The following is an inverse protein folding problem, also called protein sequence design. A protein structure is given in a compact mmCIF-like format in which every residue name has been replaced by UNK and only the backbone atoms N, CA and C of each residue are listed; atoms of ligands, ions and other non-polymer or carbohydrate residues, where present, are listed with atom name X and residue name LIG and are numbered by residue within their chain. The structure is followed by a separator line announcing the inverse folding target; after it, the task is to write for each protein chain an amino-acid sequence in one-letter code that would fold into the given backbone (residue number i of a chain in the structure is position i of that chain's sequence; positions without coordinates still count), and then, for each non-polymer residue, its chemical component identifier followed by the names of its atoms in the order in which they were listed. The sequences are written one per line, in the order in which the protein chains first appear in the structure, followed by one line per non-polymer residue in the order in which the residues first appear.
data_IF_657131717357
#
_entry.id   IF_657131717357
#
_cell.length_a   1.000
_cell.length_b   1.000
_cell.length_c   1.000
_cell.angle_alpha   90.00
_cell.angle_beta   90.00
_cell.angle_gamma   90.00
#
_symmetry.space_group_name_H-M   'P 1'
#
loop_
_entity.id
_entity.type
_entity.pdbx_description
1 polymer ?
#
# COMPACT_ATOMS: atom_id res chain seq x y z
N UNK A 1 20.04 15.47 -7.68
CA UNK A 1 20.27 15.48 -8.88
C UNK A 1 21.91 14.55 -9.31
N UNK A 2 22.73 14.99 -7.95
CA UNK A 2 23.85 14.97 -8.15
C UNK A 2 24.56 13.20 -7.73
N UNK A 3 23.80 12.75 -7.02
CA UNK A 3 24.68 10.83 -6.67
C UNK A 3 23.79 10.29 -8.13
N UNK A 4 22.96 10.77 -8.97
CA UNK A 4 22.76 10.14 -9.64
C UNK A 4 22.43 10.85 -11.47
N UNK A 5 23.57 11.24 -11.22
CA UNK A 5 23.96 11.95 -12.73
C UNK A 5 23.02 11.95 -13.88
N UNK A 6 21.89 12.64 -13.35
CA UNK A 6 20.70 13.32 -14.20
C UNK A 6 20.75 14.65 -14.28
N UNK A 7 20.81 15.09 -15.64
CA UNK A 7 20.25 16.51 -16.14
C UNK A 7 19.10 16.87 -16.45
N UNK A 8 18.35 17.65 -16.16
CA UNK A 8 17.41 18.66 -16.26
C UNK A 8 17.01 17.76 -17.97
N UNK A 9 18.04 18.71 -18.77
CA UNK A 9 17.49 18.30 -19.81
C UNK A 9 17.30 16.98 -19.92
N UNK A 10 18.29 16.15 -19.73
CA UNK A 10 17.80 14.31 -19.87
C UNK A 10 16.34 14.36 -19.67
N UNK A 11 15.94 14.56 -18.69
CA UNK A 11 14.33 14.60 -18.00
C UNK A 11 13.39 15.06 -18.81
N UNK A 12 14.13 16.38 -18.95
CA UNK A 12 13.09 17.36 -19.99
C UNK A 12 12.54 16.53 -21.32
N UNK A 13 14.06 16.27 -21.56
CA UNK A 13 13.46 15.04 -23.32
C UNK A 13 12.75 14.47 -22.91
N UNK A 14 13.07 13.29 -22.02
CA UNK A 14 11.83 12.11 -21.79
C UNK A 14 10.49 12.15 -21.79
N UNK A 15 10.10 13.70 -21.04
CA UNK A 15 8.80 13.80 -21.16
C UNK A 15 8.60 14.92 -21.84
N UNK A 16 9.28 15.16 -23.07
CA UNK A 16 8.48 15.82 -24.27
C UNK A 16 8.60 15.00 -25.62
N UNK A 17 9.64 13.83 -25.08
CA UNK A 17 9.37 12.30 -26.05
C UNK A 17 7.84 11.88 -25.93
N UNK A 18 7.74 11.68 -24.44
CA UNK A 18 6.45 10.77 -24.16
C UNK A 18 5.26 11.41 -24.34
N UNK A 19 4.85 12.89 -24.68
CA UNK A 19 3.52 13.44 -24.81
C UNK A 19 3.58 14.27 -25.84
N UNK A 20 4.97 14.11 -26.90
CA UNK A 20 4.98 15.20 -28.10
C UNK A 20 4.51 16.47 -28.26
N UNK A 21 3.11 16.69 -28.93
CA UNK A 21 2.87 17.90 -28.98
C UNK A 21 1.74 18.55 -27.85
N UNK A 22 1.40 17.92 -27.26
CA UNK A 22 0.42 17.97 -26.09
C UNK A 22 0.70 19.29 -25.13
N UNK A 23 2.08 18.78 -24.70
CA UNK A 23 2.80 19.38 -23.44
C UNK A 23 4.19 20.49 -24.11
N UNK A 24 4.01 21.83 -23.62
CA UNK A 24 5.25 22.66 -23.50
C UNK A 24 5.86 22.37 -22.37
N UNK A 25 7.11 21.83 -21.96
CA UNK A 25 7.92 22.13 -21.16
C UNK A 25 9.50 23.08 -20.83
N UNK A 26 8.83 23.95 -19.98
CA UNK A 26 10.03 25.03 -19.65
C UNK A 26 10.73 24.22 -17.79
N UNK A 27 12.41 24.03 -18.22
CA UNK A 27 12.60 23.73 -17.40
C UNK A 27 13.82 24.70 -16.81
N UNK A 28 14.31 24.46 -15.29
CA UNK A 28 14.94 25.63 -14.73
C UNK A 28 16.95 24.75 -15.32
N UNK A 29 17.80 25.82 -15.32
CA UNK A 29 19.25 25.05 -15.69
C UNK A 29 19.77 24.08 -14.43
N UNK A 30 20.39 23.41 -14.47
CA UNK A 30 21.07 22.20 -13.89
C UNK A 30 21.94 22.82 -12.38
N UNK A 31 21.99 24.37 -12.49
CA UNK A 31 23.07 25.14 -11.51
C UNK A 31 21.97 25.99 -10.51
N UNK A 32 20.47 25.96 -11.22
CA UNK A 32 19.80 26.64 -10.15
C UNK A 32 19.78 26.17 -8.99
N UNK A 33 19.52 26.82 -7.61
CA UNK A 33 19.00 26.80 -6.34
C UNK A 33 18.16 25.70 -6.45
N UNK A 34 16.97 25.75 -7.26
CA UNK A 34 15.42 25.00 -7.26
C UNK A 34 15.76 24.82 -8.73
N UNK A 35 15.55 23.47 -8.38
CA UNK A 35 15.60 22.53 -10.11
C UNK A 35 13.78 22.31 -10.12
N UNK A 36 13.17 23.47 -11.19
CA UNK A 36 12.18 23.42 -11.31
C UNK A 36 11.69 22.67 -12.72
N UNK A 37 10.48 22.31 -13.18
CA UNK A 37 9.87 21.77 -14.60
C UNK A 37 8.55 22.70 -14.85
N UNK A 38 8.17 23.44 -15.57
CA UNK A 38 6.94 24.04 -16.16
C UNK A 38 6.22 23.20 -17.13
N UNK A 39 5.41 22.31 -17.02
CA UNK A 39 4.59 21.60 -17.79
C UNK A 39 3.25 22.68 -18.06
N UNK A 40 3.31 22.89 -19.17
CA UNK A 40 1.85 23.81 -19.96
C UNK A 40 1.02 22.74 -20.50
N UNK A 41 0.15 22.58 -20.60
CA UNK A 41 -0.72 21.80 -21.70
C UNK A 41 -0.98 22.31 -22.72
N UNK A 42 -0.88 21.99 -24.14
CA UNK A 42 -1.22 23.01 -24.99
C UNK A 42 -2.37 22.32 -25.59
N UNK A 43 -3.67 22.85 -25.36
CA UNK A 43 -5.16 23.07 -25.57
C UNK A 43 -4.96 23.23 -27.34
N UNK A 44 -5.78 22.35 -28.06
CA UNK A 44 -5.92 22.17 -29.67
C UNK A 44 -7.04 23.32 -29.36
N UNK A 45 -7.38 24.28 -30.54
CA UNK A 45 -7.84 25.43 -30.99
C UNK A 45 -9.02 25.35 -31.38
N UNK A 46 -9.47 23.83 -31.47
CA UNK A 46 -11.01 23.29 -31.88
C UNK A 46 -11.76 22.92 -30.42
N UNK A 47 -12.44 24.16 -29.82
CA UNK A 47 -13.59 24.00 -28.81
C UNK A 47 -13.98 24.73 -27.65
N UNK A 48 -14.51 26.14 -29.06
CA UNK A 48 -15.49 26.75 -28.18
C UNK A 48 -16.52 26.32 -27.81
N UNK A 49 -16.77 25.89 -26.43
CA UNK A 49 -17.99 25.40 -25.41
C UNK A 49 -18.04 25.71 -24.39
N UNK A 50 -18.86 26.32 -23.48
CA UNK A 50 -19.27 27.14 -22.76
C UNK A 50 -19.28 26.02 -21.38
N UNK A 51 -18.56 26.65 -20.29
CA UNK A 51 -19.22 26.37 -18.98
C UNK A 51 -18.53 25.25 -18.42
N UNK A 52 -18.20 23.96 -19.16
CA UNK A 52 -17.88 22.65 -18.91
C UNK A 52 -16.22 22.20 -18.43
N UNK A 53 -15.68 22.70 -19.27
CA UNK A 53 -14.13 22.56 -19.74
C UNK A 53 -13.37 22.61 -18.07
N UNK A 54 -13.63 23.35 -17.09
CA UNK A 54 -12.91 23.03 -15.74
C UNK A 54 -12.63 21.71 -15.52
N UNK A 55 -14.11 20.89 -15.77
CA UNK A 55 -14.03 19.21 -14.91
C UNK A 55 -13.62 19.07 -15.48
N UNK A 56 -13.20 18.51 -17.30
CA UNK A 56 -12.63 17.80 -17.76
C UNK A 56 -11.07 18.40 -17.71
N UNK A 57 -10.84 19.21 -17.90
CA UNK A 57 -9.36 19.94 -17.72
C UNK A 57 -8.51 19.56 -15.79
N UNK A 58 -9.57 18.83 -15.23
CA UNK A 58 -8.98 18.93 -13.78
C UNK A 58 -8.88 17.15 -14.05
N UNK A 59 -9.93 16.20 -14.62
CA UNK A 59 -9.82 14.82 -14.67
C UNK A 59 -8.19 15.00 -15.41
N UNK A 60 -8.39 15.32 -16.76
CA UNK A 60 -6.96 15.32 -17.70
C UNK A 60 -5.25 15.92 -16.92
N UNK A 61 -5.83 16.73 -16.23
CA UNK A 61 -4.28 17.11 -15.02
C UNK A 61 -4.43 15.61 -14.26
N UNK A 62 -5.35 15.25 -13.47
CA UNK A 62 -4.98 14.26 -12.37
C UNK A 62 -4.56 12.96 -13.36
N UNK A 63 -4.65 12.54 -14.71
CA UNK A 63 -4.36 11.60 -15.65
C UNK A 63 -3.08 11.86 -16.33
N UNK A 64 -2.86 13.01 -16.52
CA UNK A 64 -1.34 13.43 -16.73
C UNK A 64 -0.51 13.67 -15.99
N UNK A 65 -1.13 13.49 -14.43
CA UNK A 65 0.01 13.87 -12.86
C UNK A 65 0.24 11.69 -13.29
N UNK A 66 -0.66 11.27 -12.95
CA UNK A 66 -0.15 9.74 -12.77
C UNK A 66 0.29 9.03 -13.79
N UNK A 67 -0.41 9.58 -15.07
CA UNK A 67 0.95 9.42 -16.23
C UNK A 67 2.58 9.70 -16.14
N UNK A 68 3.03 10.81 -15.46
CA UNK A 68 4.10 11.02 -15.66
C UNK A 68 4.54 10.31 -14.40
N UNK A 69 3.85 10.20 -13.25
CA UNK A 69 4.92 9.53 -12.07
C UNK A 69 5.06 8.38 -12.38
N UNK A 70 4.08 7.20 -13.04
CA UNK A 70 4.31 6.12 -13.63
C UNK A 70 4.60 5.69 -14.89
N UNK A 71 4.75 6.46 -16.07
CA UNK A 71 4.73 5.83 -17.44
C UNK A 71 6.61 6.79 -17.89
N UNK A 72 6.31 8.30 -17.17
CA UNK A 72 7.69 8.98 -17.61
C UNK A 72 8.80 8.11 -16.39
N UNK A 73 9.83 7.09 -17.08
CA UNK A 73 10.57 6.78 -16.24
C UNK A 73 11.71 7.34 -15.90
N UNK A 74 11.46 8.31 -15.13
CA UNK A 74 12.66 9.58 -14.96
C UNK A 74 14.36 9.18 -14.19
N UNK A 75 14.26 7.93 -15.26
CA UNK A 75 15.55 6.42 -15.03
C UNK A 75 14.24 5.61 -15.07
N UNK A 76 13.97 5.18 -16.24
CA UNK A 76 13.70 3.80 -17.02
C UNK A 76 14.71 2.92 -16.59
N UNK A 77 15.63 3.13 -15.42
CA UNK A 77 15.90 1.70 -15.36
C UNK A 77 15.20 0.38 -15.12
N UNK A 78 14.61 -0.01 -16.32
CA UNK A 78 13.97 -1.35 -16.72
C UNK A 78 15.06 -2.24 -15.22
N UNK A 79 14.81 -2.20 -14.19
CA UNK A 79 15.37 -2.67 -13.06
C UNK A 79 14.74 -4.93 -13.30
N UNK A 80 15.52 -5.45 -13.54
CA UNK A 80 15.52 -6.79 -13.47
C UNK A 80 14.87 -7.05 -11.69
N UNK A 81 13.52 -7.37 -12.01
CA UNK A 81 12.98 -8.10 -10.76
C UNK A 81 13.50 -9.95 -10.35
N UNK A 82 13.49 -10.25 -9.60
CA UNK A 82 13.73 -11.54 -10.01
C UNK A 82 12.42 -11.96 -8.81
N UNK A 83 11.62 -12.78 -8.84
CA UNK A 83 10.25 -13.56 -8.48
C UNK A 83 10.66 -14.75 -8.47
N UNK A 84 10.48 -15.44 -7.48
CA UNK A 84 10.31 -17.01 -7.10
C UNK A 84 9.67 -17.93 -6.36
N UNK A 85 9.65 -18.72 -6.65
CA UNK A 85 8.68 -19.88 -6.16
C UNK A 85 9.48 -20.57 -4.97
N UNK A 86 9.07 -19.98 -3.67
CA UNK A 86 9.52 -20.35 -2.64
C UNK A 86 9.52 -19.48 -1.00
N UNK A 87 9.24 -20.02 -0.12
CA UNK A 87 9.44 -19.16 1.04
C UNK A 87 11.05 -19.03 2.21
N UNK A 88 11.61 -18.05 1.86
CA UNK A 88 12.80 -18.23 2.51
C UNK A 88 13.53 -16.75 2.49
N UNK A 89 13.44 -16.25 2.61
CA UNK A 89 13.20 -14.21 2.95
C UNK A 89 14.84 -14.36 3.54
N UNK A 90 14.65 -14.84 5.11
CA UNK A 90 16.07 -14.83 5.64
C UNK A 90 17.10 -15.16 4.90
N UNK A 91 17.18 -16.25 3.87
CA UNK A 91 18.70 -16.40 3.09
C UNK A 91 18.99 -15.82 2.08
N UNK A 92 17.30 -15.30 1.03
CA UNK A 92 17.32 -14.34 0.26
C UNK A 92 17.90 -12.73 0.82
N UNK A 93 17.82 -12.30 1.48
CA UNK A 93 18.40 -10.84 1.87
C UNK A 93 19.80 -11.13 2.57
N UNK A 94 20.75 -12.18 3.09
CA UNK A 94 21.99 -12.42 2.97
C UNK A 94 22.84 -12.79 1.88
N UNK A 95 22.28 -12.60 0.06
CA UNK A 95 22.48 -13.29 -0.85
C UNK A 95 23.66 -11.76 -1.47
N UNK A 96 24.60 -11.83 -1.28
CA UNK A 96 25.64 -10.39 -1.85
C UNK A 96 25.10 -10.13 -3.55
N UNK A 97 24.97 -8.84 -3.50
CA UNK A 97 24.09 -8.32 -4.73
C UNK A 97 22.60 -8.49 -4.83
N UNK A 98 21.70 -8.68 -3.08
CA UNK A 98 20.13 -8.74 -3.54
C UNK A 98 20.04 -7.48 -2.45
N UNK A 99 19.20 -6.66 -3.15
CA UNK A 99 18.73 -5.03 -2.18
C UNK A 99 17.64 -6.01 -0.38
N UNK A 100 18.25 -6.00 0.22
CA UNK A 100 17.35 -5.84 1.52
C UNK A 100 16.54 -5.00 1.51
N UNK A 101 16.81 -4.01 1.08
CA UNK A 101 15.74 -2.86 1.23
C UNK A 101 14.24 -2.57 0.20
N UNK A 102 14.64 -3.39 -0.68
CA UNK A 102 13.09 -3.64 -1.47
C UNK A 102 12.70 -4.96 -1.79
N UNK A 103 13.48 -6.34 -0.88
CA UNK A 103 12.90 -7.44 -0.77
C UNK A 103 11.77 -7.67 -0.14
N UNK A 104 10.77 -8.48 -0.34
CA UNK A 104 9.98 -7.96 -0.65
C UNK A 104 9.26 -10.17 -0.67
N UNK A 105 8.37 -10.96 0.48
CA UNK A 105 7.83 -11.76 0.55
C UNK A 105 6.14 -11.40 0.28
N UNK A 106 5.46 -12.67 0.01
CA UNK A 106 3.98 -12.51 -0.01
C UNK A 106 3.72 -13.37 1.40
N UNK A 107 4.27 -13.70 1.63
CA UNK A 107 3.76 -14.72 3.05
C UNK A 107 3.88 -13.73 4.62
N UNK A 108 2.74 -12.93 4.73
CA UNK A 108 3.02 -12.33 5.82
C UNK A 108 3.49 -13.46 7.60
N UNK A 109 3.22 -14.31 7.76
CA UNK A 109 4.27 -15.33 8.55
C UNK A 109 5.70 -14.94 8.65
N UNK A 110 6.01 -15.29 7.68
CA UNK A 110 7.91 -15.05 6.99
C UNK A 110 8.33 -13.50 7.00
N UNK A 111 7.37 -12.50 7.10
CA UNK A 111 7.90 -11.54 6.85
C UNK A 111 7.52 -11.26 8.92
N UNK A 112 6.51 -11.71 9.61
CA UNK A 112 6.63 -11.39 11.02
C UNK A 112 7.74 -12.32 11.68
N UNK A 113 8.49 -13.17 11.03
CA UNK A 113 9.61 -13.92 11.95
C UNK A 113 11.02 -12.93 11.29
N UNK A 114 11.23 -12.74 10.08
CA UNK A 114 12.55 -11.82 10.04
C UNK A 114 12.92 -10.76 10.22
N UNK A 115 11.08 -9.95 9.91
CA UNK A 115 11.40 -8.24 9.93
C UNK A 115 10.68 -7.74 10.75
N UNK A 116 9.51 -8.58 11.52
CA UNK A 116 8.97 -8.16 13.11
C UNK A 116 7.33 -7.38 12.91
N UNK A 117 6.75 -7.48 13.58
CA UNK A 117 5.30 -7.21 13.71
C UNK A 117 5.02 -5.70 12.53
N UNK A 118 5.28 -4.84 12.59
CA UNK A 118 5.03 -3.50 12.14
C UNK A 118 5.32 -3.62 10.57
N UNK A 119 6.53 -4.85 10.18
CA UNK A 119 6.34 -4.91 8.86
C UNK A 119 5.58 -5.84 8.21
N UNK A 120 5.19 -7.05 9.36
CA UNK A 120 3.77 -7.58 9.18
C UNK A 120 2.46 -6.53 8.73
N UNK A 121 2.20 -5.62 9.24
CA UNK A 121 1.11 -5.01 9.57
C UNK A 121 1.52 -4.25 8.03
N UNK A 122 2.39 -3.43 7.76
CA UNK A 122 2.42 -2.95 6.25
C UNK A 122 1.93 -4.36 4.64
N UNK A 123 2.47 -5.42 5.16
CA UNK A 123 2.54 -6.67 4.03
C UNK A 123 0.94 -6.92 4.26
N UNK A 124 0.29 -7.00 5.39
CA UNK A 124 -0.96 -7.50 4.94
C UNK A 124 -2.04 -6.46 4.62
N UNK A 125 -1.20 -4.76 5.12
CA UNK A 125 -2.42 -3.56 4.55
C UNK A 125 -2.11 -3.81 2.94
N UNK A 126 -1.11 -4.20 2.41
CA UNK A 126 -0.50 -4.26 0.78
C UNK A 126 -1.24 -5.46 -0.36
N UNK A 127 -0.84 -6.35 0.54
CA UNK A 127 -1.69 -7.08 0.05
C UNK A 127 -3.21 -7.31 -0.18
N UNK A 128 -4.05 -6.95 1.39
CA UNK A 128 -5.40 -6.76 1.20
C UNK A 128 -5.57 -5.79 0.07
N UNK A 129 -4.89 -4.89 -0.06
CA UNK A 129 -5.37 -3.88 -1.14
C UNK A 129 -4.91 -4.23 -2.35
N UNK A 130 -4.38 -5.05 -2.45
CA UNK A 130 -3.71 -5.71 -3.87
C UNK A 130 -4.99 -6.84 -4.24
N UNK A 131 -5.51 -7.31 -3.49
CA UNK A 131 -6.46 -8.23 -4.18
C UNK A 131 -8.29 -7.38 -4.32
N UNK A 132 -8.15 -6.17 -3.37
CA UNK A 132 -9.23 -5.47 -3.53
C UNK A 132 -9.36 -4.79 -4.81
N UNK A 133 -8.28 -3.97 -5.06
CA UNK A 133 -7.96 -3.08 -6.26
C UNK A 133 -8.05 -3.95 -7.31
N UNK A 134 -7.29 -5.59 -7.37
CA UNK A 134 -7.82 -6.24 -8.81
C UNK A 134 -8.97 -6.76 -9.16
N UNK A 135 -9.88 -6.61 -8.06
CA UNK A 135 -11.40 -6.37 -8.25
C UNK A 135 -11.96 -5.34 -8.93
N UNK A 136 -11.37 -4.20 -9.46
CA UNK A 136 -11.80 -2.70 -9.23
C UNK A 136 -12.52 -2.02 -8.36
N UNK A 137 -12.85 -2.90 -7.27
CA UNK A 137 -13.20 -2.41 -6.26
C UNK A 137 -12.57 -1.04 -5.02
N UNK A 138 -13.31 -0.06 -4.53
CA UNK A 138 -12.33 0.88 -3.56
C UNK A 138 -13.21 1.03 -2.17
N UNK A 139 -12.08 0.73 -1.52
CA UNK A 139 -12.26 0.53 0.27
C UNK A 139 -10.87 1.41 0.78
N UNK A 140 -11.90 2.56 1.28
CA UNK A 140 -11.11 3.53 2.14
C UNK A 140 -9.73 3.04 3.41
N UNK A 141 -9.09 3.64 3.02
CA UNK A 141 -7.94 2.96 3.94
C UNK A 141 -8.11 3.16 5.02
N UNK A 142 -9.00 3.68 5.82
CA UNK A 142 -9.24 3.83 7.58
C UNK A 142 -9.56 2.00 7.78
N UNK A 143 -10.54 1.91 6.85
CA UNK A 143 -10.96 0.30 7.27
C UNK A 143 -10.06 -0.68 6.92
N UNK A 144 -9.37 -0.85 5.86
CA UNK A 144 -8.38 -2.02 5.83
C UNK A 144 -6.83 -1.45 6.82
N UNK A 145 -6.99 -0.01 7.39
CA UNK A 145 -5.87 -0.16 8.37
C UNK A 145 -6.46 -0.21 9.81
N UNK A 146 -7.93 -0.81 10.14
CA UNK A 146 -8.57 -0.82 11.28
C UNK A 146 -8.31 -2.06 11.52
N UNK A 147 -8.85 -2.80 10.41
CA UNK A 147 -8.75 -4.62 10.15
C UNK A 147 -6.92 -5.12 10.55
N UNK A 148 -5.63 -4.32 10.06
CA UNK A 148 -4.59 -4.75 10.10
C UNK A 148 -4.12 -4.33 11.55
N UNK A 149 -4.37 -3.31 12.37
CA UNK A 149 -4.35 -2.96 13.11
C UNK A 149 -4.69 -4.19 14.55
N UNK A 150 -6.31 -4.10 14.54
CA UNK A 150 -6.77 -5.78 14.60
C UNK A 150 -5.77 -6.60 14.70
N UNK A 151 -5.43 -7.27 13.98
CA UNK A 151 -4.88 -8.12 13.37
C UNK A 151 -3.19 -8.40 14.48
N UNK A 152 -2.70 -7.18 14.57
CA UNK A 152 -1.56 -7.05 15.02
C UNK A 152 -0.82 -6.49 16.47
N UNK A 153 -2.33 -6.00 16.98
CA UNK A 153 -2.19 -5.14 18.09
C UNK A 153 -1.23 -6.34 19.19
N UNK A 154 -1.57 -7.12 19.47
CA UNK A 154 -1.20 -7.99 20.56
C UNK A 154 0.46 -8.52 20.20
N UNK A 155 0.90 -8.06 19.70
CA UNK A 155 2.58 -7.94 18.91
C UNK A 155 3.12 -9.83 18.60
N UNK A 156 1.62 -10.22 18.19
CA UNK A 156 1.68 -11.99 17.60
C UNK A 156 0.58 -11.63 16.56
N UNK A 157 0.38 -12.20 15.35
CA UNK A 157 0.03 -12.60 13.94
C UNK A 157 -1.76 -13.47 14.37
N UNK A 158 -2.63 -12.46 14.71
CA UNK A 158 -4.01 -12.94 15.17
C UNK A 158 -5.03 -13.03 13.66
N UNK A 159 -5.06 -14.43 13.63
CA UNK A 159 -5.92 -14.67 12.12
C UNK A 159 -7.22 -14.27 12.76
N UNK A 160 -8.37 -13.89 11.48
CA UNK A 160 -9.78 -13.59 11.51
C UNK A 160 -10.23 -14.90 11.95
N UNK A 161 -10.31 -15.95 12.55
CA UNK A 161 -10.86 -16.98 12.33
C UNK A 161 -11.43 -17.48 13.83
N UNK A 162 -12.39 -18.66 13.94
CA UNK A 162 -13.18 -18.71 15.41
C UNK A 162 -11.50 -19.14 16.40
N UNK A 163 -10.74 -20.04 16.10
CA UNK A 163 -9.69 -19.99 16.93
C UNK A 163 -8.84 -18.76 17.04
N UNK A 164 -8.49 -17.94 16.32
CA UNK A 164 -7.85 -16.72 16.61
C UNK A 164 -8.74 -15.49 16.94
N UNK A 165 -10.32 -15.38 17.22
CA UNK A 165 -10.85 -14.38 18.10
C UNK A 165 -10.96 -14.34 19.55
N UNK A 166 -10.90 -16.11 20.05
CA UNK A 166 -10.76 -17.04 21.08
C UNK A 166 -9.64 -16.64 21.96
N UNK A 167 -8.69 -16.32 21.13
CA UNK A 167 -7.68 -15.87 22.02
C UNK A 167 -7.28 -14.26 22.14
N UNK A 168 -8.47 -13.32 21.76
CA UNK A 168 -8.31 -12.40 22.21
C UNK A 168 -8.90 -11.92 23.56
N UNK A 169 -8.31 -11.07 24.12
CA UNK A 169 -8.94 -10.59 25.31
C UNK A 169 -10.04 -9.92 25.86
N UNK A 170 -11.19 -10.72 25.80
CA UNK A 170 -12.43 -10.58 25.39
C UNK A 170 -13.31 -11.68 26.30
N UNK A 171 -14.43 -10.51 26.99
CA UNK A 171 -14.98 -11.91 28.11
C UNK A 171 -15.58 -13.23 27.71
N UNK A 172 -15.45 -13.81 27.75
CA UNK A 172 -16.33 -15.19 27.95
C UNK A 172 -17.62 -15.17 27.53
N UNK A 173 -18.40 -14.77 27.23
CA UNK A 173 -19.74 -14.26 27.09
C UNK A 173 -19.77 -14.21 25.45
N UNK A 174 -18.62 -13.13 25.41
CA UNK A 174 -18.30 -12.58 23.92
C UNK A 174 -18.47 -13.86 22.91
N UNK A 175 -16.66 -14.45 23.65
CA UNK A 175 -16.30 -15.37 23.08
C UNK A 175 -17.89 -16.58 22.45
N UNK A 176 -18.32 -16.69 23.83
CA UNK A 176 -19.20 -17.80 23.25
C UNK A 176 -20.20 -17.33 22.12
N UNK A 177 -20.80 -16.62 21.90
CA UNK A 177 -21.68 -15.52 21.18
C UNK A 177 -21.03 -15.86 19.45
N UNK A 178 -19.49 -16.44 19.37
CA UNK A 178 -19.26 -16.00 18.09
C UNK A 178 -19.16 -17.95 17.57
N UNK A 179 -19.25 -18.80 18.05
CA UNK A 179 -18.95 -20.23 17.73
C UNK A 179 -17.96 -20.67 19.21
N UNK A 180 -18.04 -22.05 19.42
CA UNK A 180 -18.19 -22.97 20.49
C UNK A 180 -18.31 -22.58 21.58
N UNK A 181 -19.77 -22.36 21.78
CA UNK A 181 -20.56 -22.02 22.82
C UNK A 181 -20.35 -22.99 23.74
N UNK A 182 -20.93 -24.37 23.76
CA UNK A 182 -20.71 -25.21 24.98
C UNK A 182 -19.19 -25.50 25.39
N UNK A 183 -18.11 -25.46 24.63
CA UNK A 183 -17.24 -25.69 24.99
C UNK A 183 -16.20 -24.82 26.15
N UNK A 184 -16.83 -23.18 25.51
CA UNK A 184 -16.26 -22.40 26.06
C UNK A 184 -17.05 -22.21 27.36
N UNK A 185 -18.15 -22.33 27.89
CA UNK A 185 -18.50 -22.18 28.71
C UNK A 185 -18.26 -23.27 30.12
N UNK A 186 -17.78 -24.57 29.49
CA UNK A 186 -17.53 -24.95 30.17
C UNK A 186 -16.43 -25.07 31.07
N UNK A 187 -15.30 -24.48 29.57
CA UNK A 187 -13.79 -23.69 30.48
C UNK A 187 -13.70 -22.89 31.28
N UNK A 188 -15.06 -21.60 31.29
CA UNK A 188 -15.03 -20.92 32.09
C UNK A 188 -15.37 -21.10 33.38
N UNK A 189 -16.53 -22.41 33.48
CA UNK A 189 -17.13 -22.54 34.84
C UNK A 189 -16.40 -22.92 35.40
N UNK A 190 -15.06 -23.81 35.18
CA UNK A 190 -14.25 -24.55 36.07
C UNK A 190 -13.11 -23.48 36.30
N UNK A 191 -12.93 -22.33 35.71
CA UNK A 191 -11.94 -21.23 36.04
C UNK A 191 -12.57 -20.23 37.05
N UNK A 192 -13.60 -19.92 36.73
CA UNK A 192 -14.93 -19.16 37.60
C UNK A 192 -14.47 -17.57 36.93
N UNK A 193 -14.22 -17.41 35.49
CA UNK A 193 -14.19 -16.12 34.70
C UNK A 193 -15.41 -15.28 34.92
N UNK A 194 -14.93 -14.36 35.38
CA UNK A 194 -15.74 -12.98 36.23
C UNK A 194 -16.12 -12.19 34.30
N UNK A 195 -17.14 -12.00 34.20
CA UNK A 195 -17.26 -10.97 33.05
C UNK A 195 -17.41 -9.76 33.02
N UNK A 196 -17.06 -8.61 32.68
CA UNK A 196 -17.37 -7.39 33.02
C UNK A 196 -18.39 -6.81 32.23
N UNK A 197 -19.05 -7.51 30.86
CA UNK A 197 -20.41 -7.25 30.48
C UNK A 197 -20.32 -5.71 29.85
N UNK A 198 -19.08 -5.58 29.51
CA UNK A 198 -18.90 -4.38 28.69
C UNK A 198 -18.92 -4.41 26.99
N UNK A 199 -19.08 -5.84 26.42
CA UNK A 199 -19.04 -6.37 25.16
C UNK A 199 -20.73 -5.79 24.50
N UNK A 200 -20.73 -5.75 23.25
CA UNK A 200 -21.81 -5.04 22.16
C UNK A 200 -23.26 -6.21 22.18
N UNK A 201 -22.24 -7.58 22.26
CA UNK A 201 -23.52 -8.58 21.84
C UNK A 201 -23.27 -9.00 23.33
N UNK A 202 -24.00 -8.25 24.59
CA UNK A 202 -24.27 -8.64 25.58
C UNK A 202 -25.31 -7.95 25.96
N UNK A 203 -26.05 -6.76 24.96
CA UNK A 203 -27.27 -5.98 25.24
C UNK A 203 -28.50 -7.26 25.18
#
# INVERSE_FOLDING_TARGET
MIDRKLTMHYVTSRIAESFKTDLFVIWSEDNSEKLTIHCIVLGSPDKDDEGYGTVEEDIFLRQLENTMLNSVSLRGVKEWVLETDGINLKTVTCINGVDFTRTYSNSCVEIFIVLGIEAARAAIMKELHGVIEFNGSYVNYRHLALLCNLMTHCGTLIAITHHGINRADTGALMRCSFQETVEILMEVAVVGEKDDCHGITKM
#
